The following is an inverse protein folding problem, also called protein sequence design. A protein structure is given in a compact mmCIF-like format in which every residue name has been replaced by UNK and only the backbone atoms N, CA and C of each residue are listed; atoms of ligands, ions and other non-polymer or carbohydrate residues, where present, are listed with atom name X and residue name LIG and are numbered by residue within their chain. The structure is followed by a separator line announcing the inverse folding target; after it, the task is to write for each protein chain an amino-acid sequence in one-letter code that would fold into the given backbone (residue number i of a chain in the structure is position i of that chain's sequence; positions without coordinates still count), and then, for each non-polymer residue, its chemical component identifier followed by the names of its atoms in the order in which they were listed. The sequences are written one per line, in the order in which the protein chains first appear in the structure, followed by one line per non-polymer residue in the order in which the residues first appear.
data_IF_825661596886
#
_entry.id   IF_825661596886
#
_cell.length_a   1.000
_cell.length_b   1.000
_cell.length_c   1.000
_cell.angle_alpha   90.00
_cell.angle_beta   90.00
_cell.angle_gamma   90.00
#
_symmetry.space_group_name_H-M   'P 1'
#
loop_
_entity.id
_entity.type
_entity.pdbx_description
1 polymer ?
#
# COMPACT_ATOMS: atom_id res chain seq x y z
N UNK A 1 50.59 -10.55 -41.28
CA UNK A 1 49.83 -10.90 -42.63
C UNK A 1 48.32 -10.99 -41.52
N UNK A 2 47.42 -10.30 -41.89
CA UNK A 2 46.86 -8.58 -42.87
C UNK A 2 46.43 -7.76 -41.94
N UNK A 3 46.79 -6.47 -42.27
CA UNK A 3 46.15 -5.32 -41.88
C UNK A 3 45.32 -4.66 -43.33
N UNK A 4 44.02 -4.04 -43.14
CA UNK A 4 43.03 -3.26 -44.26
C UNK A 4 42.34 -2.90 -43.38
N UNK A 5 42.20 -1.29 -43.08
CA UNK A 5 42.38 -0.11 -43.60
C UNK A 5 40.97 0.32 -43.71
N UNK A 6 40.53 1.25 -42.38
CA UNK A 6 39.62 2.79 -43.06
C UNK A 6 39.03 2.65 -44.69
N UNK A 7 37.90 3.77 -44.42
CA UNK A 7 37.19 4.64 -45.41
C UNK A 7 36.40 5.25 -44.84
N UNK A 8 36.72 6.24 -44.62
CA UNK A 8 35.90 7.60 -44.28
C UNK A 8 35.53 8.47 -45.71
N UNK A 9 34.14 8.81 -44.77
CA UNK A 9 33.24 9.18 -46.38
C UNK A 9 32.54 10.02 -46.01
N UNK A 10 33.18 11.53 -46.16
CA UNK A 10 32.14 12.80 -45.85
C UNK A 10 31.72 13.12 -47.11
N UNK A 11 30.29 13.35 -47.43
CA UNK A 11 29.69 14.18 -48.49
C UNK A 11 28.54 14.67 -48.28
N UNK A 12 29.34 16.31 -48.22
CA UNK A 12 28.22 17.16 -48.96
C UNK A 12 26.49 17.44 -48.55
N UNK A 13 26.17 18.17 -47.88
CA UNK A 13 25.57 19.64 -48.18
C UNK A 13 24.48 19.48 -49.47
N UNK A 14 23.31 19.53 -49.42
CA UNK A 14 22.38 20.25 -50.25
C UNK A 14 21.26 20.65 -49.20
N UNK A 15 21.52 21.98 -49.90
CA UNK A 15 20.34 22.79 -49.15
C UNK A 15 19.06 22.67 -50.66
N UNK A 16 17.98 22.53 -49.37
CA UNK A 16 16.54 22.62 -49.72
C UNK A 16 15.29 22.93 -49.03
N UNK A 17 15.22 24.53 -49.24
CA UNK A 17 14.40 25.30 -48.17
C UNK A 17 12.97 24.17 -49.61
N UNK A 18 12.25 24.09 -48.22
CA UNK A 18 10.80 24.33 -48.75
C UNK A 18 9.75 24.56 -46.92
N UNK A 19 8.87 25.33 -47.24
CA UNK A 19 8.38 26.16 -46.33
C UNK A 19 7.57 25.48 -45.28
N UNK A 20 7.75 25.98 -43.86
CA UNK A 20 6.80 25.01 -43.03
C UNK A 20 6.07 26.21 -42.65
N UNK A 21 4.58 25.77 -43.29
CA UNK A 21 2.88 26.45 -42.76
C UNK A 21 3.44 26.39 -40.90
N UNK A 22 3.71 27.19 -40.29
CA UNK A 22 3.70 27.20 -38.91
C UNK A 22 2.11 27.55 -38.66
N UNK A 23 1.72 26.16 -38.38
CA UNK A 23 0.73 25.79 -37.54
C UNK A 23 1.21 26.02 -35.87
N UNK A 24 0.97 27.42 -35.14
CA UNK A 24 1.06 27.91 -33.96
C UNK A 24 0.60 26.95 -32.85
N UNK A 25 1.78 25.92 -32.63
CA UNK A 25 1.74 24.93 -31.56
C UNK A 25 1.19 25.98 -30.23
N UNK A 26 0.11 25.77 -29.88
CA UNK A 26 -0.81 26.31 -28.77
C UNK A 26 0.39 25.54 -27.59
N UNK A 27 1.59 26.53 -26.99
CA UNK A 27 2.20 25.96 -25.65
C UNK A 27 1.07 25.66 -24.92
N UNK A 28 1.47 23.99 -24.04
CA UNK A 28 0.99 23.20 -23.45
C UNK A 28 0.34 24.27 -22.10
N UNK A 29 -0.34 23.99 -21.85
CA UNK A 29 -1.00 24.51 -20.74
C UNK A 29 -0.67 23.53 -19.64
N UNK A 30 -0.68 24.06 -18.58
CA UNK A 30 0.26 23.49 -17.25
C UNK A 30 -1.00 22.32 -16.78
N UNK A 31 -1.85 22.51 -17.38
CA UNK A 31 -3.34 21.50 -16.46
C UNK A 31 -3.13 20.33 -17.28
N UNK A 32 -2.56 19.66 -18.09
CA UNK A 32 -1.97 18.30 -18.36
C UNK A 32 -1.26 17.58 -17.83
N UNK A 33 -0.48 18.11 -16.40
CA UNK A 33 -0.03 17.13 -15.65
C UNK A 33 -0.30 17.24 -14.49
N UNK A 34 -0.98 16.05 -14.07
CA UNK A 34 -1.88 16.34 -12.96
C UNK A 34 -0.81 16.33 -11.59
N UNK A 35 -0.94 17.55 -10.90
CA UNK A 35 -0.50 18.21 -9.71
C UNK A 35 -1.87 17.92 -8.51
N UNK A 36 -0.97 17.87 -7.36
CA UNK A 36 -1.64 17.24 -6.26
C UNK A 36 -3.22 18.47 -5.97
N UNK A 37 -3.72 17.82 -5.22
CA UNK A 37 -5.18 18.56 -5.32
C UNK A 37 -5.54 19.75 -4.33
N UNK A 38 -4.09 20.17 -3.80
CA UNK A 38 -4.27 21.55 -3.04
C UNK A 38 -4.12 22.87 -4.03
N UNK A 39 -3.87 22.78 -5.33
CA UNK A 39 -3.53 23.64 -5.96
C UNK A 39 -4.42 24.06 -7.13
N UNK A 40 -5.80 23.03 -6.90
CA UNK A 40 -6.69 22.64 -8.03
C UNK A 40 -7.74 24.02 -7.88
N UNK A 41 -8.01 24.74 -6.86
CA UNK A 41 -9.09 25.92 -6.18
C UNK A 41 -9.42 26.71 -7.42
N UNK A 42 -8.51 27.03 -7.94
CA UNK A 42 -8.26 28.67 -8.92
C UNK A 42 -7.92 29.01 -10.10
N UNK A 43 -8.43 27.73 -11.07
CA UNK A 43 -7.66 27.82 -12.61
C UNK A 43 -8.62 28.34 -13.18
N UNK A 44 -9.34 29.36 -13.10
CA UNK A 44 -10.75 30.26 -13.79
C UNK A 44 -10.71 29.27 -16.11
N UNK A 45 -9.51 28.97 -16.30
CA UNK A 45 -9.31 27.82 -17.34
C UNK A 45 -9.46 26.82 -17.28
N UNK A 46 -9.69 26.21 -16.39
CA UNK A 46 -10.35 24.92 -16.09
C UNK A 46 -11.97 24.98 -15.40
N UNK A 47 -12.17 26.18 -15.01
CA UNK A 47 -13.57 25.93 -14.81
C UNK A 47 -13.92 26.54 -16.33
N UNK A 48 -13.67 26.99 -17.02
CA UNK A 48 -13.65 27.36 -18.59
C UNK A 48 -13.86 25.99 -19.66
N UNK A 49 -12.77 25.05 -19.04
CA UNK A 49 -13.00 23.59 -19.60
C UNK A 49 -13.74 22.93 -18.98
N UNK A 50 -14.14 22.79 -17.83
CA UNK A 50 -15.30 21.75 -17.43
C UNK A 50 -16.76 22.36 -18.24
N UNK A 51 -16.98 23.62 -18.01
CA UNK A 51 -18.16 24.52 -19.21
C UNK A 51 -17.79 23.91 -20.04
N UNK A 52 -16.85 23.93 -20.60
CA UNK A 52 -16.65 23.32 -22.29
C UNK A 52 -16.93 21.46 -22.57
N UNK A 53 -16.46 21.09 -21.69
CA UNK A 53 -16.89 19.73 -21.73
C UNK A 53 -18.14 19.11 -21.52
N UNK A 54 -18.68 20.50 -20.33
CA UNK A 54 -20.15 20.02 -20.22
C UNK A 54 -21.41 20.35 -21.31
N UNK A 55 -20.53 21.57 -22.07
CA UNK A 55 -21.09 21.92 -23.89
C UNK A 55 -21.04 21.21 -24.96
N UNK A 56 -19.64 20.40 -25.05
CA UNK A 56 -19.68 20.03 -26.30
C UNK A 56 -19.89 18.26 -26.08
N UNK A 57 -20.53 17.82 -25.13
CA UNK A 57 -21.20 16.33 -24.55
C UNK A 57 -22.69 16.64 -24.27
N UNK A 58 -22.89 18.00 -24.29
CA UNK A 58 -24.28 18.21 -23.28
C UNK A 58 -25.55 17.48 -23.19
N UNK A 59 -25.52 15.98 -22.38
CA UNK A 59 -26.38 15.34 -22.54
C UNK A 59 -27.37 15.96 -21.61
N UNK A 60 -28.70 16.23 -21.97
CA UNK A 60 -29.35 16.97 -20.82
C UNK A 60 -29.13 16.08 -19.47
N UNK A 61 -29.79 16.67 -18.59
CA UNK A 61 -29.79 15.96 -17.27
C UNK A 61 -31.06 14.97 -17.51
N UNK A 62 -31.73 14.80 -17.63
CA UNK A 62 -32.91 13.87 -18.71
C UNK A 62 -32.23 12.83 -19.23
N UNK A 63 -31.67 12.79 -20.03
CA UNK A 63 -31.00 12.06 -20.59
C UNK A 63 -30.18 10.96 -20.16
N UNK A 64 -29.17 11.63 -19.20
CA UNK A 64 -27.95 11.10 -18.33
C UNK A 64 -29.03 9.78 -16.87
N UNK A 65 -30.43 10.82 -16.71
CA UNK A 65 -31.36 9.71 -16.24
C UNK A 65 -31.91 8.62 -16.79
N UNK A 66 -32.25 9.02 -18.09
CA UNK A 66 -32.38 7.41 -19.21
C UNK A 66 -31.37 6.57 -19.19
N UNK A 67 -30.17 6.88 -19.08
CA UNK A 67 -29.01 6.06 -19.40
C UNK A 67 -29.07 5.63 -17.97
N UNK A 68 -28.99 6.57 -16.51
CA UNK A 68 -28.29 5.85 -15.03
C UNK A 68 -29.53 4.85 -14.99
N UNK A 69 -30.68 5.00 -14.56
CA UNK A 69 -32.39 4.23 -14.61
C UNK A 69 -33.27 3.62 -15.64
N UNK A 70 -32.99 2.01 -15.56
CA UNK A 70 -33.83 1.64 -16.06
C UNK A 70 -35.34 1.72 -15.84
N UNK A 71 -36.06 2.78 -14.78
CA UNK A 71 -36.98 3.42 -14.26
C UNK A 71 -37.05 4.94 -14.71
N UNK A 72 -37.85 5.21 -15.18
CA UNK A 72 -37.87 6.61 -15.11
C UNK A 72 -38.48 6.96 -14.01
N UNK A 73 -37.47 8.12 -12.88
CA UNK A 73 -37.66 9.07 -11.97
C UNK A 73 -38.10 10.14 -12.65
N UNK A 74 -39.30 10.74 -11.97
CA UNK A 74 -39.93 12.02 -11.82
C UNK A 74 -39.18 12.91 -11.30
N UNK A 75 -37.94 13.11 -10.53
CA UNK A 75 -37.20 13.81 -9.82
C UNK A 75 -36.54 14.43 -10.33
N UNK A 76 -36.99 15.80 -10.97
CA UNK A 76 -36.58 16.73 -11.52
C UNK A 76 -35.04 16.94 -10.95
N UNK A 77 -34.57 16.83 -10.26
CA UNK A 77 -33.46 17.12 -9.21
C UNK A 77 -32.76 16.18 -8.31
N UNK A 78 -31.09 15.57 -9.06
CA UNK A 78 -30.74 14.80 -9.00
C UNK A 78 -30.02 14.85 -7.49
N UNK A 79 -30.33 14.19 -6.35
CA UNK A 79 -29.70 15.17 -5.43
C UNK A 79 -28.56 13.74 -5.06
N UNK A 80 -27.64 13.77 -4.82
CA UNK A 80 -26.52 12.51 -4.02
C UNK A 80 -25.93 13.01 -2.91
N UNK A 81 -27.44 12.21 -1.92
CA UNK A 81 -27.03 11.95 -0.24
C UNK A 81 -25.77 11.89 0.46
N UNK A 82 -25.26 12.43 1.13
CA UNK A 82 -24.10 12.40 1.93
C UNK A 82 -22.64 11.72 1.19
N UNK A 83 -22.74 12.48 -0.40
CA UNK A 83 -21.33 12.37 -0.98
C UNK A 83 -20.95 13.83 -0.53
N UNK A 84 -19.62 13.83 -0.94
CA UNK A 84 -18.37 15.14 -1.50
C UNK A 84 -19.31 15.57 -2.97
N UNK A 85 -18.48 17.11 -3.00
CA UNK A 85 -18.89 17.21 -4.47
C UNK A 85 -17.89 16.65 -5.15
N UNK A 86 -16.42 16.15 -4.73
CA UNK A 86 -15.66 15.50 -5.43
C UNK A 86 -15.98 13.88 -6.09
N UNK A 87 -16.34 13.44 -4.88
CA UNK A 87 -17.32 12.49 -5.50
C UNK A 87 -18.66 12.28 -6.42
N UNK A 88 -18.97 13.58 -5.94
CA UNK A 88 -20.61 13.39 -6.92
C UNK A 88 -19.66 13.55 -8.62
N UNK A 89 -18.83 14.87 -8.51
CA UNK A 89 -18.05 15.00 -10.13
C UNK A 89 -17.33 13.34 -10.38
N UNK A 90 -16.88 12.63 -9.89
CA UNK A 90 -16.84 11.36 -10.10
C UNK A 90 -17.25 10.68 -10.83
N UNK A 91 -18.21 10.05 -10.57
CA UNK A 91 -19.85 9.58 -10.85
C UNK A 91 -20.51 10.17 -12.07
N UNK A 92 -20.56 11.54 -11.97
CA UNK A 92 -21.12 12.40 -13.42
C UNK A 92 -19.63 12.16 -14.40
N UNK A 93 -18.73 11.94 -14.14
CA UNK A 93 -17.87 12.01 -15.45
C UNK A 93 -17.51 10.73 -15.84
N UNK A 94 -18.04 9.55 -15.30
CA UNK A 94 -18.24 8.34 -15.23
C UNK A 94 -19.43 8.05 -16.22
N UNK A 95 -20.88 8.39 -16.12
CA UNK A 95 -21.64 8.66 -16.43
C UNK A 95 -22.00 8.84 -18.27
N UNK A 96 -21.25 10.57 -17.79
CA UNK A 96 -20.34 11.19 -19.42
C UNK A 96 -19.94 10.71 -20.19
N UNK A 97 -18.80 9.79 -19.69
CA UNK A 97 -17.68 9.20 -20.47
C UNK A 97 -17.80 7.51 -20.91
N UNK A 98 -18.65 6.89 -19.97
CA UNK A 98 -18.48 5.62 -20.08
C UNK A 98 -19.04 5.29 -21.65
N UNK A 99 -18.73 4.53 -22.69
CA UNK A 99 -18.03 3.40 -22.45
C UNK A 99 -16.68 3.58 -22.90
N UNK A 100 -16.81 4.96 -23.22
CA UNK A 100 -15.39 5.73 -24.10
C UNK A 100 -13.75 5.76 -23.67
N UNK A 101 -13.89 5.67 -22.02
CA UNK A 101 -12.43 6.20 -21.37
C UNK A 101 -11.89 4.22 -20.93
N UNK A 102 -10.97 4.48 -21.10
CA UNK A 102 -10.09 3.12 -20.76
C UNK A 102 -9.64 3.61 -19.66
N UNK A 103 -10.48 2.28 -18.63
CA UNK A 103 -10.44 2.44 -17.24
C UNK A 103 -8.55 2.49 -16.65
N UNK A 104 -8.19 2.09 -17.38
CA UNK A 104 -6.71 1.61 -17.36
C UNK A 104 -5.92 3.09 -16.75
N UNK A 105 -6.18 4.24 -17.38
CA UNK A 105 -5.53 5.41 -17.32
C UNK A 105 -6.61 6.28 -16.23
N UNK A 106 -7.55 5.98 -15.92
CA UNK A 106 -8.31 6.24 -14.64
C UNK A 106 -7.20 6.75 -13.42
N UNK A 107 -7.75 7.85 -12.87
CA UNK A 107 -6.78 7.91 -11.50
C UNK A 107 -7.55 6.39 -10.19
N UNK A 108 -6.76 6.07 -9.60
CA UNK A 108 -6.96 5.00 -8.41
C UNK A 108 -8.43 4.98 -7.74
N UNK A 109 -8.14 6.40 -7.06
CA UNK A 109 -9.21 6.89 -6.39
C UNK A 109 -10.20 7.00 -6.85
N UNK A 110 -10.24 7.74 -7.93
CA UNK A 110 -11.58 8.11 -8.74
C UNK A 110 -12.38 6.52 -9.18
N UNK A 111 -11.73 5.67 -9.44
CA UNK A 111 -12.12 4.54 -10.02
C UNK A 111 -12.82 3.82 -8.75
N UNK A 112 -12.28 3.64 -7.57
CA UNK A 112 -13.02 3.43 -6.03
C UNK A 112 -14.09 4.02 -5.50
N UNK A 113 -13.83 5.11 -6.00
CA UNK A 113 -15.17 6.01 -5.85
C UNK A 113 -16.57 6.48 -6.67
N UNK A 114 -16.12 5.69 -7.46
CA UNK A 114 -16.77 5.73 -8.78
C UNK A 114 -17.92 4.42 -8.50
N UNK A 115 -16.80 3.49 -8.17
CA UNK A 115 -17.06 1.52 -7.85
C UNK A 115 -18.66 1.84 -6.39
N UNK A 116 -17.70 2.90 -5.66
CA UNK A 116 -18.07 2.72 -4.17
C UNK A 116 -20.00 3.43 -4.70
N UNK A 117 -19.96 4.75 -5.21
CA UNK A 117 -21.24 5.46 -5.54
C UNK A 117 -21.73 4.49 -6.35
N UNK A 118 -21.53 3.95 -7.41
CA UNK A 118 -22.53 3.60 -8.44
C UNK A 118 -23.14 2.05 -7.88
N UNK A 119 -22.41 1.12 -6.42
CA UNK A 119 -22.75 0.49 -5.84
C UNK A 119 -24.11 0.92 -5.13
N UNK A 120 -23.86 2.03 -4.46
CA UNK A 120 -24.83 2.77 -3.51
C UNK A 120 -25.78 3.03 -4.10
N UNK A 121 -26.17 3.54 -5.46
CA UNK A 121 -26.78 4.58 -6.58
C UNK A 121 -27.59 3.01 -7.53
N UNK A 122 -27.34 1.75 -7.38
CA UNK A 122 -27.46 1.00 -7.88
C UNK A 122 -27.39 0.86 -9.56
N UNK A 123 -26.19 1.74 -10.29
CA UNK A 123 -25.88 1.67 -11.70
C UNK A 123 -25.11 0.79 -11.71
N UNK A 124 -26.27 -0.24 -12.15
CA UNK A 124 -25.35 -1.51 -12.49
C UNK A 124 -24.33 -1.70 -14.04
N UNK A 125 -24.36 -1.07 -14.83
CA UNK A 125 -23.39 -0.66 -16.27
C UNK A 125 -22.26 -0.52 -15.73
N UNK A 126 -22.36 0.92 -15.02
CA UNK A 126 -20.76 1.68 -14.09
C UNK A 126 -20.55 0.75 -13.34
N UNK A 127 -21.19 -0.60 -12.16
CA UNK A 127 -20.77 -0.72 -11.86
C UNK A 127 -19.97 -2.29 -11.43
N UNK A 128 -20.13 -2.98 -12.91
CA UNK A 128 -19.29 -3.81 -13.77
C UNK A 128 -18.14 -3.19 -14.58
N UNK A 129 -18.04 -1.89 -15.08
CA UNK A 129 -17.38 -1.25 -15.59
C UNK A 129 -16.09 -1.06 -14.54
N UNK A 130 -16.12 -0.33 -13.49
CA UNK A 130 -15.97 0.27 -12.55
C UNK A 130 -15.04 -0.80 -11.85
N UNK A 131 -15.58 -2.12 -11.60
CA UNK A 131 -15.18 -3.41 -11.17
C UNK A 131 -13.84 -4.02 -11.96
N UNK A 132 -14.18 -4.25 -13.33
CA UNK A 132 -13.42 -4.80 -13.77
C UNK A 132 -11.85 -3.94 -14.16
N UNK A 133 -12.24 -2.62 -14.07
CA UNK A 133 -11.44 -1.36 -14.69
C UNK A 133 -10.67 -1.51 -12.56
N UNK A 134 -11.16 -1.91 -11.90
CA UNK A 134 -10.48 -2.46 -10.47
C UNK A 134 -9.28 -3.70 -10.44
N UNK A 135 -10.55 -4.88 -10.94
CA UNK A 135 -8.95 -5.78 -11.03
C UNK A 135 -8.04 -5.44 -12.46
N UNK A 136 -8.31 -5.00 -13.47
CA UNK A 136 -7.14 -4.78 -14.42
C UNK A 136 -6.04 -4.00 -13.50
N UNK A 137 -6.42 -2.87 -13.03
CA UNK A 137 -5.53 -1.84 -12.21
C UNK A 137 -4.81 -2.73 -11.14
N UNK A 138 -5.37 -3.45 -10.16
CA UNK A 138 -4.72 -4.21 -9.45
C UNK A 138 -4.17 -5.39 -9.62
N UNK A 139 -4.53 -6.61 -11.09
CA UNK A 139 -3.69 -7.68 -10.93
C UNK A 139 -2.30 -7.47 -11.30
N UNK A 140 -1.23 -7.59 -11.36
CA UNK A 140 0.08 -8.35 -11.82
C UNK A 140 0.02 -8.33 -13.04
N UNK A 141 0.64 -7.38 -13.68
CA UNK A 141 1.83 -6.85 -13.72
C UNK A 141 1.60 -5.17 -13.30
N UNK A 142 0.52 -4.85 -12.78
CA UNK A 142 0.37 -3.39 -12.53
C UNK A 142 0.98 -3.49 -11.27
N UNK A 143 1.83 -1.96 -11.00
CA UNK A 143 2.44 -1.73 -9.84
C UNK A 143 1.39 -0.61 -8.69
N UNK A 144 0.41 -0.42 -9.27
CA UNK A 144 -0.44 0.62 -8.44
C UNK A 144 -0.88 0.70 -7.08
N UNK A 145 -1.28 -0.50 -6.27
CA UNK A 145 -1.28 -0.90 -5.16
C UNK A 145 0.24 -0.59 -4.72
N UNK A 146 1.41 -0.43 -5.17
CA UNK A 146 2.57 -0.60 -4.63
C UNK A 146 3.05 1.25 -4.17
N UNK A 147 2.54 2.12 -5.08
CA UNK A 147 2.77 3.33 -5.58
C UNK A 147 1.44 4.26 -5.42
N UNK A 148 0.17 3.84 -5.33
CA UNK A 148 -1.05 5.04 -5.14
C UNK A 148 -0.97 5.28 -3.40
N UNK A 149 -1.35 6.36 -3.22
CA UNK A 149 -1.56 7.29 -1.98
C UNK A 149 -2.33 6.68 -1.15
N UNK A 150 -2.82 6.73 0.20
CA UNK A 150 -3.61 5.99 1.16
C UNK A 150 -4.80 6.06 0.57
N UNK A 151 -5.74 7.35 0.21
CA UNK A 151 -6.64 7.63 -0.16
C UNK A 151 -7.58 6.63 -1.39
N UNK A 152 -6.41 6.72 -2.26
CA UNK A 152 -6.49 5.89 -3.41
C UNK A 152 -6.79 4.01 -2.63
N UNK A 153 -5.86 3.86 -1.93
CA UNK A 153 -6.29 2.62 -1.76
C UNK A 153 -7.47 1.95 -0.62
N UNK A 154 -7.58 3.31 0.15
CA UNK A 154 -9.07 3.30 0.45
C UNK A 154 -10.49 3.13 0.25
N UNK A 155 -10.13 3.52 -1.26
CA UNK A 155 -10.93 3.77 -2.31
C UNK A 155 -11.25 2.63 -2.53
N UNK A 156 -10.52 1.78 -3.06
CA UNK A 156 -10.66 0.52 -3.51
C UNK A 156 -10.64 -0.76 -2.79
N UNK A 157 -10.34 -0.68 -1.80
CA UNK A 157 -10.36 -1.55 -0.16
C UNK A 157 -12.16 -1.35 0.45
N UNK A 158 -12.97 0.06 0.19
CA UNK A 158 -14.11 0.34 0.19
C UNK A 158 -15.01 -0.30 -0.75
N UNK A 159 -14.87 -0.30 -2.16
CA UNK A 159 -14.98 -0.64 -3.23
C UNK A 159 -15.06 -2.21 -3.09
N UNK A 160 -14.02 -3.14 -3.03
CA UNK A 160 -13.86 -4.32 -2.44
C UNK A 160 -14.83 -5.19 -1.32
N UNK A 161 -15.12 -4.27 -0.41
CA UNK A 161 -15.75 -4.48 0.25
C UNK A 161 -17.15 -4.54 0.16
N UNK A 162 -17.97 -3.14 -0.48
CA UNK A 162 -19.03 -2.89 -1.01
C UNK A 162 -19.75 -4.27 -1.50
N UNK A 163 -18.61 -4.54 -2.58
CA UNK A 163 -18.85 -5.51 -3.81
C UNK A 163 -18.61 -7.08 -3.02
N UNK A 164 -18.73 -7.43 -2.12
CA UNK A 164 -18.01 -8.74 -1.73
C UNK A 164 -17.45 -9.40 -2.29
N UNK A 165 -16.19 -8.53 -2.49
CA UNK A 165 -14.88 -9.37 -3.31
C UNK A 165 -13.86 -9.69 -2.57
N UNK A 166 -13.75 -10.63 -1.23
CA UNK A 166 -12.78 -10.94 -0.61
C UNK A 166 -10.91 -11.14 -1.18
N UNK A 167 -11.37 -11.76 -2.39
CA UNK A 167 -9.72 -12.03 -2.82
C UNK A 167 -9.03 -10.62 -3.32
N UNK A 168 -9.48 -9.53 -3.56
CA UNK A 168 -9.27 -8.20 -3.86
C UNK A 168 -9.68 -7.66 -3.01
N UNK A 169 -10.24 -7.58 -2.18
CA UNK A 169 -9.71 -7.11 -0.26
C UNK A 169 -8.63 -7.66 0.35
N UNK A 170 -8.23 -8.70 0.39
CA UNK A 170 -7.29 -9.52 0.55
C UNK A 170 -5.70 -8.83 0.14
N UNK A 171 -5.84 -8.75 -1.13
CA UNK A 171 -4.73 -8.10 -2.26
C UNK A 171 -4.49 -7.01 -1.71
N UNK A 172 -5.26 -6.33 -1.72
CA UNK A 172 -5.00 -4.58 -1.25
C UNK A 172 -4.45 -4.90 0.50
N UNK A 173 -5.18 -5.35 1.05
CA UNK A 173 -4.99 -5.57 2.65
C UNK A 173 -2.86 -6.34 2.93
N UNK A 174 -3.06 -7.37 1.79
CA UNK A 174 -1.74 -7.27 2.02
C UNK A 174 -0.57 -6.42 1.37
N UNK A 175 -1.15 -5.58 0.52
CA UNK A 175 -0.24 -4.39 -0.10
C UNK A 175 -0.25 -3.46 0.88
N UNK A 176 -1.67 -3.21 1.59
CA UNK A 176 -1.16 -2.44 2.21
C UNK A 176 -0.05 -2.36 3.69
N UNK A 177 -0.25 -4.23 4.08
CA UNK A 177 0.55 -4.56 5.27
C UNK A 177 1.82 -4.37 4.40
N UNK A 178 2.34 -4.83 3.78
CA UNK A 178 3.38 -4.24 2.74
C UNK A 178 4.02 -3.41 2.36
N UNK A 179 3.20 -2.39 2.57
CA UNK A 179 4.25 -0.68 2.67
C UNK A 179 3.99 -0.27 4.12
N UNK A 180 3.18 -1.04 4.95
CA UNK A 180 3.67 -0.21 6.37
C UNK A 180 4.60 -1.07 6.92
N UNK A 181 5.23 -2.52 6.91
CA UNK A 181 6.26 -3.01 7.41
C UNK A 181 7.26 -2.67 6.63
N UNK A 182 7.51 -2.03 5.44
CA UNK A 182 8.93 -1.88 4.65
C UNK A 182 9.17 0.23 4.86
N UNK A 183 9.77 0.01 5.86
CA UNK A 183 9.64 1.62 5.94
C UNK A 183 10.62 2.11 4.99
N UNK A 184 11.69 1.25 3.81
CA UNK A 184 12.69 1.74 2.40
C UNK A 184 11.37 2.13 1.56
N UNK A 185 10.06 1.62 1.72
CA UNK A 185 9.32 1.85 0.37
C UNK A 185 9.32 3.43 -0.20
N UNK A 186 9.79 4.20 -1.12
CA UNK A 186 9.61 5.43 -1.58
C UNK A 186 8.23 6.09 -1.56
N UNK A 187 7.13 5.37 -1.22
CA UNK A 187 5.84 5.43 -1.44
C UNK A 187 5.46 5.08 0.14
N UNK A 188 6.00 4.84 1.43
CA UNK A 188 5.63 4.49 2.67
C UNK A 188 4.14 4.94 2.73
N UNK A 189 3.43 4.16 3.40
CA UNK A 189 1.82 5.11 4.09
C UNK A 189 2.12 5.05 5.15
N UNK A 190 1.08 6.59 5.76
CA UNK A 190 0.87 6.85 6.83
C UNK A 190 0.07 6.24 7.87
N UNK A 191 0.53 5.45 8.85
CA UNK A 191 -0.08 4.13 9.39
C UNK A 191 -1.58 4.87 10.28
N UNK A 192 -1.34 6.41 10.25
CA UNK A 192 -2.16 6.90 11.40
C UNK A 192 -3.93 6.75 10.47
N UNK A 193 -3.63 7.21 9.86
CA UNK A 193 -4.73 6.66 8.48
C UNK A 193 -5.32 5.83 8.25
N UNK A 194 -4.10 4.48 7.95
CA UNK A 194 -4.70 2.87 7.89
C UNK A 194 -4.94 2.75 9.47
N UNK A 195 -4.39 2.78 10.48
CA UNK A 195 -5.21 2.57 11.61
C UNK A 195 -7.10 2.62 11.90
N UNK A 196 -7.68 3.78 11.37
CA UNK A 196 -8.50 4.67 11.50
C UNK A 196 -9.07 4.11 10.78
N UNK A 197 -8.48 3.72 9.32
CA UNK A 197 -9.51 3.13 7.80
C UNK A 197 -9.89 1.23 8.62
N UNK A 198 -8.54 0.66 9.37
CA UNK A 198 -9.01 -0.66 10.00
C UNK A 198 -10.29 -0.37 11.07
N UNK A 199 -9.89 0.73 11.59
CA UNK A 199 -11.07 0.40 12.89
C UNK A 199 -12.14 0.51 12.47
N UNK A 200 -12.69 1.64 11.10
CA UNK A 200 -13.58 1.36 10.44
C UNK A 200 -14.54 0.32 9.85
N UNK A 201 -13.25 -0.05 9.35
CA UNK A 201 -13.62 -1.34 8.14
C UNK A 201 -13.53 -2.96 9.00
N UNK A 202 -12.93 -2.54 10.38
CA UNK A 202 -13.34 -4.07 11.11
C UNK A 202 -11.60 -4.78 10.53
N UNK A 203 -10.53 -4.49 10.01
CA UNK A 203 -10.14 -5.30 9.18
C UNK A 203 -8.70 -5.04 10.39
N UNK A 204 -8.84 -5.92 11.40
CA UNK A 204 -8.07 -5.91 12.72
C UNK A 204 -6.47 -6.41 12.16
N UNK A 205 -6.17 -7.20 11.02
CA UNK A 205 -4.86 -7.24 10.97
C UNK A 205 -4.08 -6.13 10.18
N UNK A 206 -5.44 -5.38 9.35
CA UNK A 206 -4.38 -3.63 8.78
C UNK A 206 -4.19 -3.15 10.28
N UNK A 207 -5.54 -2.67 11.07
CA UNK A 207 -4.98 -2.13 12.46
C UNK A 207 -3.82 -2.14 12.86
N UNK A 208 -3.70 -3.64 13.10
CA UNK A 208 -2.64 -4.40 13.59
C UNK A 208 -0.97 -4.10 13.40
N UNK A 209 -1.01 -3.73 11.92
CA UNK A 209 0.23 -3.63 11.07
C UNK A 209 0.32 -2.51 11.26
N UNK A 210 -0.30 -1.67 11.24
CA UNK A 210 -0.24 0.09 10.73
C UNK A 210 -0.14 0.70 12.59
N UNK A 211 -0.76 -0.05 13.46
CA UNK A 211 -0.09 0.40 15.03
C UNK A 211 1.15 -0.22 15.13
N UNK A 212 1.24 -0.88 14.37
CA UNK A 212 3.07 -1.73 14.70
C UNK A 212 3.99 -0.71 14.11
N UNK A 213 3.62 -0.13 12.92
CA UNK A 213 4.18 0.77 11.97
C UNK A 213 4.16 2.22 12.62
N UNK A 214 3.09 2.85 13.03
CA UNK A 214 3.43 4.03 14.00
C UNK A 214 4.07 4.25 15.21
N UNK A 215 4.00 2.61 15.86
CA UNK A 215 4.83 2.31 17.34
C UNK A 215 6.45 2.14 16.57
N UNK A 216 6.68 2.13 15.89
CA UNK A 216 8.27 1.48 15.40
C UNK A 216 8.49 3.23 14.87
N UNK A 217 8.21 3.93 14.36
CA UNK A 217 8.08 5.15 13.76
C UNK A 217 8.31 6.08 14.96
N UNK A 218 7.63 6.05 15.73
CA UNK A 218 7.01 7.37 16.87
C UNK A 218 7.93 6.89 17.91
N UNK A 219 8.73 5.61 18.16
CA UNK A 219 9.04 4.71 19.13
C UNK A 219 9.86 5.46 20.40
N UNK A 220 10.82 6.37 20.20
CA UNK A 220 10.85 7.19 21.35
C UNK A 220 10.42 8.07 21.79
N UNK A 221 8.80 8.48 21.47
CA UNK A 221 7.89 8.97 22.04
C UNK A 221 7.11 7.87 23.23
N UNK A 222 6.64 7.10 22.33
CA UNK A 222 5.97 5.97 22.89
C UNK A 222 6.67 5.64 24.10
N UNK A 223 8.23 5.27 23.75
CA UNK A 223 8.83 4.92 25.14
C UNK A 223 8.97 6.13 26.28
N UNK A 224 8.92 7.10 25.74
CA UNK A 224 9.16 8.46 27.16
C UNK A 224 7.36 8.20 27.59
N UNK A 225 6.47 8.44 26.47
CA UNK A 225 5.37 8.43 26.81
C UNK A 225 4.46 7.16 28.49
N UNK A 226 5.33 5.79 28.39
CA UNK A 226 4.86 4.28 28.74
C UNK A 226 5.57 4.79 30.07
N UNK A 227 6.90 5.19 29.91
CA UNK A 227 8.02 5.56 31.43
C UNK A 227 6.73 6.36 32.56
N UNK A 228 6.26 7.97 31.61
CA UNK A 228 5.90 9.02 31.83
C UNK A 228 4.46 8.55 32.55
N UNK A 229 3.99 7.42 31.91
CA UNK A 229 2.64 7.21 32.76
C UNK A 229 1.63 7.69 31.87
N UNK A 230 1.78 8.47 30.49
CA UNK A 230 0.84 9.73 30.46
C UNK A 230 0.52 8.90 28.62
N UNK A 231 -1.03 8.94 28.71
CA UNK A 231 -1.39 8.76 27.48
C UNK A 231 -2.08 9.88 27.06
N UNK A 232 -0.89 10.66 25.48
CA UNK A 232 -0.94 11.83 25.12
C UNK A 232 -1.29 11.29 23.41
N UNK A 233 -2.97 11.11 23.14
CA UNK A 233 -3.71 11.33 22.05
C UNK A 233 -2.76 12.15 20.82
N UNK A 234 -2.21 11.47 19.70
CA UNK A 234 -1.68 12.76 18.61
C UNK A 234 -2.52 12.48 17.42
N UNK A 235 -3.73 13.05 17.37
CA UNK A 235 -4.48 13.57 15.89
C UNK A 235 -3.88 12.53 14.95
N UNK A 236 -4.43 11.87 14.17
CA UNK A 236 -5.81 11.64 14.00
C UNK A 236 -6.26 10.92 15.43
N UNK A 237 -5.49 10.21 15.96
CA UNK A 237 -5.44 8.95 16.82
C UNK A 237 -6.38 9.65 17.93
N UNK A 238 -7.77 8.39 18.45
CA UNK A 238 -7.92 9.40 19.79
C UNK A 238 -7.54 8.25 20.66
N UNK A 239 -8.30 8.50 21.87
CA UNK A 239 -7.67 7.67 23.25
C UNK A 239 -7.66 6.30 23.29
N UNK A 240 -9.06 5.69 22.17
CA UNK A 240 -9.30 4.47 22.37
C UNK A 240 -7.65 3.55 21.64
N UNK A 241 -7.47 4.24 20.50
CA UNK A 241 -6.59 3.99 19.11
C UNK A 241 -5.06 3.92 19.78
N UNK A 242 -4.90 5.14 20.58
CA UNK A 242 -3.59 5.09 21.64
C UNK A 242 -3.56 3.72 22.47
N UNK A 243 -5.06 3.61 23.65
CA UNK A 243 -4.63 2.36 24.11
C UNK A 243 -3.83 1.31 23.55
N UNK A 244 -4.59 0.96 22.41
CA UNK A 244 -4.41 -0.41 21.57
C UNK A 244 -2.45 -0.67 21.28
N UNK A 245 -2.29 0.68 20.75
CA UNK A 245 -0.89 1.06 20.47
C UNK A 245 0.10 1.18 21.68
N UNK A 246 -0.41 1.34 22.86
CA UNK A 246 -0.12 0.81 24.37
C UNK A 246 0.45 -0.15 24.84
N UNK A 247 -1.17 -0.74 24.44
CA UNK A 247 -0.85 -2.28 25.01
C UNK A 247 0.22 -3.30 23.87
N UNK A 248 0.13 -2.82 22.55
CA UNK A 248 1.27 -3.47 21.37
C UNK A 248 2.78 -3.42 22.20
N UNK A 249 3.02 -1.93 22.23
CA UNK A 249 4.20 -1.85 22.67
C UNK A 249 4.68 -2.61 24.21
N UNK A 250 3.99 -2.49 25.22
CA UNK A 250 3.79 -3.67 26.27
C UNK A 250 3.96 -4.98 25.96
N UNK A 251 3.35 -5.81 25.03
CA UNK A 251 3.66 -6.82 24.74
C UNK A 251 4.16 -7.76 24.17
N UNK A 252 4.82 -7.10 22.76
CA UNK A 252 5.83 -6.98 21.79
C UNK A 252 7.28 -6.65 22.66
N UNK A 253 7.55 -5.41 24.11
CA UNK A 253 8.49 -5.69 24.66
C UNK A 253 8.82 -7.12 25.85
N UNK A 254 7.71 -7.77 26.04
CA UNK A 254 7.53 -8.82 26.78
C UNK A 254 8.48 -10.06 25.67
N UNK A 255 8.17 -10.08 24.67
CA UNK A 255 8.65 -10.94 23.07
C UNK A 255 9.88 -10.61 23.19
N UNK A 256 10.18 -9.46 23.03
CA UNK A 256 11.63 -9.07 22.40
C UNK A 256 12.60 -9.51 24.06
N UNK A 257 12.27 -9.66 25.23
CA UNK A 257 12.65 -9.46 26.43
C UNK A 257 13.56 -11.12 26.40
N UNK A 258 12.14 -11.58 25.95
CA UNK A 258 12.11 -13.24 25.74
C UNK A 258 12.86 -13.75 24.56
N UNK A 259 13.03 -13.10 23.67
CA UNK A 259 14.10 -13.54 22.52
C UNK A 259 15.44 -12.95 22.76
N UNK A 260 15.62 -11.66 23.24
CA UNK A 260 16.85 -11.63 23.89
C UNK A 260 17.44 -12.35 25.10
N UNK A 261 16.60 -13.09 26.01
CA UNK A 261 17.00 -13.99 26.63
C UNK A 261 18.01 -15.25 25.73
N UNK A 262 16.76 -15.83 24.94
CA UNK A 262 17.09 -17.27 24.19
C UNK A 262 16.82 -17.36 22.79
N UNK A 263 17.49 -17.82 21.79
CA UNK A 263 16.75 -18.04 20.47
C UNK A 263 15.83 -18.98 20.78
N UNK A 264 14.84 -18.91 19.46
CA UNK A 264 13.47 -19.43 19.23
C UNK A 264 14.14 -21.16 19.26
N UNK A 265 13.55 -22.02 19.93
CA UNK A 265 13.78 -23.31 19.63
C UNK A 265 13.53 -23.76 18.31
N UNK A 266 14.69 -24.73 18.01
CA UNK A 266 14.62 -25.48 16.68
C UNK A 266 14.82 -27.09 16.91
N UNK A 267 14.44 -27.98 15.75
CA UNK A 267 14.45 -29.86 16.00
C UNK A 267 15.63 -30.05 16.31
N UNK A 268 16.14 -30.67 16.49
CA UNK A 268 17.24 -31.94 15.99
C UNK A 268 16.90 -32.41 14.55
N UNK A 269 17.95 -32.20 13.76
CA UNK A 269 17.86 -33.48 12.54
C UNK A 269 18.42 -34.67 12.71
N UNK A 270 17.42 -35.23 11.87
CA UNK A 270 17.72 -36.89 11.79
C UNK A 270 19.22 -37.10 11.69
N UNK A 271 20.00 -36.45 10.99
CA UNK A 271 21.28 -37.07 10.34
C UNK A 271 22.08 -36.80 11.28
N UNK A 272 21.59 -35.65 12.48
CA UNK A 272 22.46 -35.24 13.97
C UNK A 272 22.66 -36.02 15.34
N UNK A 273 23.46 -36.54 15.33
CA UNK A 273 23.11 -37.27 17.19
C UNK A 273 22.82 -36.65 17.89
N UNK A 274 22.67 -36.80 19.03
CA UNK A 274 22.39 -36.11 20.38
C UNK A 274 23.11 -35.14 20.71
N UNK A 275 24.71 -35.60 20.72
CA UNK A 275 25.65 -34.73 21.32
C UNK A 275 26.35 -34.12 20.40
N UNK A 276 25.95 -33.97 18.92
CA UNK A 276 26.36 -32.89 18.17
C UNK A 276 25.06 -32.17 18.07
N UNK A 277 23.97 -32.22 18.47
CA UNK A 277 23.10 -31.45 18.37
C UNK A 277 23.30 -30.53 19.57
N UNK A 278 23.65 -30.90 20.90
CA UNK A 278 23.70 -29.96 22.30
C UNK A 278 25.19 -28.49 21.82
N UNK A 279 25.99 -29.41 20.96
CA UNK A 279 27.21 -28.23 20.25
C UNK A 279 26.58 -27.59 19.21
N UNK A 280 25.54 -28.12 18.65
CA UNK A 280 24.98 -26.92 17.57
C UNK A 280 24.03 -25.97 18.53
N UNK A 281 23.15 -26.10 19.29
CA UNK A 281 22.58 -25.67 20.53
C UNK A 281 23.27 -24.50 21.66
N UNK A 282 24.87 -25.10 21.71
CA UNK A 282 25.38 -24.17 22.12
C UNK A 282 26.05 -23.23 21.43
N UNK A 283 26.38 -23.49 20.07
CA UNK A 283 26.89 -22.47 18.86
C UNK A 283 26.01 -21.84 18.53
N UNK A 284 24.79 -22.01 18.48
CA UNK A 284 23.26 -21.51 17.84
C UNK A 284 23.43 -19.82 19.24
N UNK A 285 23.18 -20.86 20.25
CA UNK A 285 22.88 -19.77 21.58
C UNK A 285 23.99 -18.67 21.31
N UNK A 286 25.24 -18.93 21.31
CA UNK A 286 25.86 -17.96 21.55
C UNK A 286 26.18 -17.20 20.31
N UNK A 287 26.23 -17.71 19.12
CA UNK A 287 25.52 -16.96 17.77
C UNK A 287 24.94 -15.94 18.10
N UNK A 288 23.83 -16.12 18.32
CA UNK A 288 22.48 -15.53 18.82
C UNK A 288 22.20 -14.36 20.33
N UNK A 289 23.45 -14.64 21.09
CA UNK A 289 23.60 -14.11 22.08
C UNK A 289 24.23 -12.21 21.10
N UNK A 290 24.83 -12.66 20.38
CA UNK A 290 25.84 -11.48 19.69
C UNK A 290 24.90 -10.71 18.72
N UNK A 291 23.73 -11.40 18.22
CA UNK A 291 22.85 -10.52 17.28
C UNK A 291 21.72 -9.84 18.38
N UNK A 292 21.32 -10.69 19.08
CA UNK A 292 20.15 -10.29 20.09
C UNK A 292 20.07 -9.50 20.95
N UNK A 293 21.03 -8.70 21.35
CA UNK A 293 21.49 -7.14 22.15
C UNK A 293 20.69 -6.88 22.11
N UNK A 294 20.31 -5.99 20.97
CA UNK A 294 19.98 -4.83 20.10
C UNK A 294 18.09 -5.41 19.77
N UNK A 295 17.62 -6.56 20.38
CA UNK A 295 16.73 -6.98 20.21
C UNK A 295 15.57 -5.63 20.83
N UNK A 296 14.80 -5.22 20.07
CA UNK A 296 13.72 -4.27 21.13
C UNK A 296 12.69 -4.23 20.04
N UNK A 297 11.11 -3.47 20.37
CA UNK A 297 9.71 -3.71 19.96
C UNK A 297 9.79 -3.70 19.02
N UNK A 298 10.76 -3.71 18.41
CA UNK A 298 10.90 -3.77 16.44
C UNK A 298 10.94 -5.18 16.08
N UNK A 299 10.50 -6.26 16.81
CA UNK A 299 10.67 -8.04 17.04
C UNK A 299 10.46 -8.21 15.78
N UNK A 300 9.66 -8.05 14.62
CA UNK A 300 9.55 -8.55 13.15
C UNK A 300 10.83 -8.42 12.23
N UNK A 301 11.25 -6.59 12.37
CA UNK A 301 12.39 -6.45 11.37
C UNK A 301 13.72 -7.07 12.22
N UNK A 302 13.64 -6.68 13.41
CA UNK A 302 15.01 -7.77 14.36
C UNK A 302 14.74 -9.03 14.31
N UNK A 303 13.96 -9.74 13.92
CA UNK A 303 14.64 -11.03 13.57
C UNK A 303 15.01 -11.55 12.01
N UNK A 304 14.21 -10.71 11.28
CA UNK A 304 14.51 -10.50 9.85
C UNK A 304 16.04 -10.35 9.53
N UNK A 305 16.63 -9.47 11.06
CA UNK A 305 17.91 -8.56 10.02
C UNK A 305 18.84 -9.34 11.09
N UNK A 306 18.79 -10.33 12.13
CA UNK A 306 19.04 -11.38 12.93
C UNK A 306 19.22 -12.62 11.72
N UNK A 307 18.47 -12.91 11.19
CA UNK A 307 18.22 -13.84 10.40
C UNK A 307 19.29 -13.93 9.16
N UNK A 308 19.55 -12.47 8.85
CA UNK A 308 20.45 -12.23 7.64
C UNK A 308 22.01 -12.30 7.73
N UNK A 309 22.18 -11.50 9.28
CA UNK A 309 23.39 -11.29 9.90
C UNK A 309 23.82 -12.86 10.46
N UNK A 310 23.09 -13.63 10.75
CA UNK A 310 23.29 -15.47 10.86
C UNK A 310 23.87 -15.97 9.74
N UNK A 311 22.80 -16.06 8.83
CA UNK A 311 22.99 -16.59 7.38
C UNK A 311 24.68 -16.01 7.00
N UNK A 312 25.51 -15.09 7.24
CA UNK A 312 26.50 -14.88 6.67
C UNK A 312 27.70 -14.99 7.43
N UNK A 313 27.39 -15.92 9.04
CA UNK A 313 28.56 -16.18 9.68
C UNK A 313 28.76 -17.70 9.19
N UNK A 314 30.40 -17.59 8.79
CA UNK A 314 30.85 -18.27 7.91
C UNK A 314 31.35 -19.28 9.32
N UNK A 315 31.38 -18.82 10.59
CA UNK A 315 31.43 -20.22 11.76
C UNK A 315 30.83 -20.94 12.15
N UNK A 316 29.30 -19.87 11.76
CA UNK A 316 28.24 -21.01 12.30
C UNK A 316 27.80 -21.75 11.05
N UNK A 317 28.26 -22.15 10.02
CA UNK A 317 28.66 -22.88 9.05
C UNK A 317 28.99 -23.84 9.16
N UNK A 318 30.58 -23.68 9.45
CA UNK A 318 31.74 -24.84 9.44
C UNK A 318 31.48 -25.08 10.57
N UNK A 319 30.53 -25.36 12.56
CA UNK A 319 30.75 -26.00 13.15
C UNK A 319 29.21 -26.14 13.75
N UNK A 320 28.17 -25.96 12.69
CA UNK A 320 26.97 -26.43 12.79
C UNK A 320 26.61 -27.35 11.84
N UNK A 321 26.09 -28.35 12.00
CA UNK A 321 25.04 -29.26 10.78
C UNK A 321 24.47 -28.54 10.44
N UNK A 322 24.51 -28.83 8.79
CA UNK A 322 23.63 -28.37 8.35
C UNK A 322 22.38 -27.97 7.93
N UNK A 323 21.81 -28.97 8.34
CA UNK A 323 20.33 -29.33 8.56
C UNK A 323 20.02 -28.62 10.07
N UNK A 324 20.44 -29.40 11.36
CA UNK A 324 20.39 -28.05 12.32
C UNK A 324 20.31 -26.76 12.07
N UNK A 325 21.33 -25.91 10.95
CA UNK A 325 21.27 -24.91 10.92
C UNK A 325 20.41 -24.56 10.20
N UNK A 326 19.39 -25.24 9.37
CA UNK A 326 18.30 -24.95 8.24
C UNK A 326 17.01 -25.11 9.43
N UNK A 327 17.18 -25.93 10.27
CA UNK A 327 16.29 -25.74 11.17
C UNK A 327 15.98 -24.31 12.22
N UNK A 328 17.17 -24.22 12.46
CA UNK A 328 17.62 -23.10 13.48
C UNK A 328 16.72 -21.80 12.80
N UNK A 329 17.09 -22.15 11.43
CA UNK A 329 16.71 -20.95 10.47
C UNK A 329 15.04 -20.69 9.94
N UNK A 330 14.22 -21.83 10.40
CA UNK A 330 12.89 -21.86 9.79
C UNK A 330 12.21 -21.74 11.71
N UNK A 331 12.77 -21.96 12.25
CA UNK A 331 12.67 -21.94 13.59
C UNK A 331 12.59 -20.18 13.63
N UNK A 332 13.60 -19.27 13.35
CA UNK A 332 13.46 -17.97 13.37
C UNK A 332 12.03 -17.20 12.54
N UNK A 333 12.19 -17.78 11.23
CA UNK A 333 11.44 -17.63 10.06
C UNK A 333 9.56 -18.03 10.88
N UNK A 334 9.66 -18.58 11.29
CA UNK A 334 8.28 -19.31 12.23
C UNK A 334 8.03 -18.30 13.15
N UNK A 335 9.03 -17.84 14.34
CA UNK A 335 8.79 -17.23 15.27
C UNK A 335 8.54 -15.41 14.65
N UNK A 336 9.22 -14.97 13.53
CA UNK A 336 9.11 -14.14 12.57
C UNK A 336 7.56 -14.07 12.01
N UNK A 337 6.83 -14.94 11.79
CA UNK A 337 5.33 -14.98 11.02
C UNK A 337 4.86 -15.62 12.33
N UNK A 338 4.82 -15.89 13.29
CA UNK A 338 3.92 -16.16 14.69
C UNK A 338 3.85 -14.75 14.96
N UNK A 339 4.76 -13.99 15.30
CA UNK A 339 4.43 -12.64 15.73
C UNK A 339 3.64 -11.68 14.74
N UNK A 340 3.88 -12.15 13.30
CA UNK A 340 3.25 -11.33 12.31
C UNK A 340 1.49 -11.83 12.51
N UNK A 341 1.35 -13.18 12.73
CA UNK A 341 0.73 -13.68 12.24
C UNK A 341 -0.82 -13.14 13.65
N UNK A 342 -0.02 -13.35 14.91
CA UNK A 342 -0.87 -12.92 16.34
C UNK A 342 -0.48 -11.49 16.43
N UNK A 343 -0.30 -10.62 15.49
CA UNK A 343 -0.49 -9.11 15.43
C UNK A 343 -1.41 -8.55 16.55
N UNK A 344 -2.82 -8.63 15.96
CA UNK A 344 -3.66 -8.19 16.61
C UNK A 344 -4.01 -8.69 18.00
N UNK A 345 -3.82 -9.78 18.43
CA UNK A 345 -3.59 -10.15 19.65
C UNK A 345 -2.64 -8.98 20.88
N UNK A 346 -1.24 -8.81 20.20
CA UNK A 346 -0.68 -7.59 21.12
C UNK A 346 -1.09 -6.20 20.54
N UNK A 347 -1.62 -6.38 20.24
CA UNK A 347 -2.85 -4.58 20.18
C UNK A 347 -3.85 -4.81 21.10
N UNK A 348 -4.36 -6.01 21.74
CA UNK A 348 -5.73 -5.91 22.37
C UNK A 348 -6.56 -5.71 21.16
N UNK A 349 -7.07 -6.06 20.00
CA UNK A 349 -8.06 -5.78 19.22
C UNK A 349 -8.22 -7.03 18.34
#
# INVERSE_FOLDING_TARGET
MSAQTMVERRSSATKRARMAHATKSRKGCPCFNPQPPDAITNCAKRAGIEDLIYKEHSMPLREVYRLLFLVPRDDENLRFYNKTADESRCLLWAICTHPLVDARFTYPAMLGSIAEQTFHYGIKPLQHWAMDAIHIITRPPSTVLRTCPVDAMAYLSRAALAYYEPPLLDLITDHWINRLLLPQSPHALPPEDAIVYGEHTSQLMLQAAASYAYMIRDLPTIAADVKARAIRPKPPLNGILQRHVLAGYKSLSVVAARLRAAPPPYPRAEECTEEEHWKCERVWGRAWHAVAGDMNVDVINRLATAQAILRRDARLARVMNDACREAAFAALRKARMDTLKHLPHHFDL
#
